data_IF_075521832608
#
_entry.id   IF_075521832608
#
_cell.length_a   1.000
_cell.length_b   1.000
_cell.length_c   1.000
_cell.angle_alpha   90.00
_cell.angle_beta   90.00
_cell.angle_gamma   90.00
#
_symmetry.space_group_name_H-M   'P 1'
#
loop_
_entity.id
_entity.type
_entity.pdbx_description
1 polymer ?
#
# COMPACT_ATOMS: atom_id res chain seq x y z
N UNK A 1 22.96 -7.51 -13.98
CA UNK A 1 22.01 -8.02 -12.80
C UNK A 1 21.56 -9.62 -13.81
N UNK A 2 21.25 -10.77 -13.17
CA UNK A 2 20.69 -11.91 -13.75
C UNK A 2 19.55 -12.00 -13.18
N UNK A 3 18.71 -12.37 -14.38
CA UNK A 3 17.17 -12.28 -14.35
C UNK A 3 16.81 -13.92 -14.60
N UNK A 4 16.03 -14.22 -13.46
CA UNK A 4 15.52 -15.66 -14.05
C UNK A 4 14.39 -15.60 -13.71
N UNK A 5 13.29 -16.74 -14.66
CA UNK A 5 11.98 -16.43 -14.88
C UNK A 5 11.62 -18.05 -14.20
N UNK A 6 10.67 -17.89 -13.61
CA UNK A 6 10.06 -18.93 -13.00
C UNK A 6 8.79 -19.01 -13.64
N UNK A 7 8.51 -20.67 -13.73
CA UNK A 7 7.41 -21.46 -14.63
C UNK A 7 6.62 -21.02 -13.95
N UNK A 8 5.21 -20.43 -14.85
CA UNK A 8 3.84 -20.39 -14.63
C UNK A 8 3.02 -21.82 -14.62
N UNK A 9 3.70 -22.58 -15.16
CA UNK A 9 3.40 -24.28 -14.86
C UNK A 9 2.20 -24.69 -13.98
N UNK A 10 2.67 -23.69 -12.93
CA UNK A 10 1.96 -24.08 -11.30
C UNK A 10 1.44 -22.65 -10.37
N UNK A 11 1.40 -23.18 -9.23
CA UNK A 11 1.06 -21.78 -8.22
C UNK A 11 2.39 -21.16 -8.19
N UNK A 12 2.36 -19.81 -7.81
CA UNK A 12 3.77 -18.69 -8.06
C UNK A 12 4.41 -18.99 -7.21
N UNK A 13 3.66 -18.92 -5.52
CA UNK A 13 4.63 -18.64 -4.64
C UNK A 13 4.82 -20.47 -4.16
N UNK A 14 4.15 -21.70 -4.38
CA UNK A 14 4.52 -22.97 -4.13
C UNK A 14 6.40 -22.88 -5.12
N UNK A 15 6.13 -22.11 -6.13
CA UNK A 15 7.26 -22.14 -7.00
C UNK A 15 8.42 -21.36 -6.62
N UNK A 16 8.29 -20.27 -5.93
CA UNK A 16 9.63 -19.20 -5.81
C UNK A 16 9.55 -19.71 -4.37
N UNK A 17 9.38 -20.40 -3.69
CA UNK A 17 9.05 -20.72 -2.07
C UNK A 17 10.38 -22.27 -2.45
N UNK A 18 10.07 -22.77 -3.33
CA UNK A 18 10.94 -24.23 -3.59
C UNK A 18 12.31 -23.80 -3.93
N UNK A 19 12.36 -22.64 -4.95
CA UNK A 19 13.50 -22.21 -5.24
C UNK A 19 14.38 -21.44 -4.47
N UNK A 20 13.89 -20.88 -3.81
CA UNK A 20 14.38 -19.94 -2.44
C UNK A 20 14.96 -20.61 -1.41
N UNK A 21 14.45 -22.05 -0.87
CA UNK A 21 14.93 -23.07 -0.42
C UNK A 21 16.15 -23.25 -0.61
N UNK A 22 16.24 -23.98 -1.91
CA UNK A 22 17.11 -24.99 -2.37
C UNK A 22 18.14 -23.79 -2.81
N UNK A 23 18.35 -22.71 -3.20
CA UNK A 23 19.18 -21.83 -3.13
C UNK A 23 20.37 -20.97 -2.41
N UNK A 24 19.21 -21.20 -0.83
CA UNK A 24 19.57 -20.95 0.25
C UNK A 24 20.06 -21.59 1.21
N UNK A 25 19.88 -22.85 1.49
CA UNK A 25 19.93 -23.48 2.13
C UNK A 25 21.20 -24.05 2.13
N UNK A 26 21.88 -24.16 3.21
CA UNK A 26 23.08 -25.03 3.61
C UNK A 26 23.50 -25.51 5.25
N UNK A 27 23.99 -26.71 5.20
CA UNK A 27 24.24 -27.74 6.60
C UNK A 27 22.63 -27.38 7.33
N UNK A 28 21.51 -27.78 6.62
CA UNK A 28 19.64 -28.00 7.42
C UNK A 28 19.92 -26.40 7.92
N UNK A 29 20.09 -25.39 6.97
CA UNK A 29 19.35 -23.72 7.17
C UNK A 29 19.50 -22.88 5.98
N UNK A 30 18.19 -22.38 6.14
CA UNK A 30 17.64 -21.65 4.99
C UNK A 30 18.08 -19.99 5.76
N UNK A 31 18.86 -19.53 5.28
CA UNK A 31 19.03 -18.31 5.38
C UNK A 31 18.82 -16.88 4.27
N UNK A 32 17.74 -16.36 4.87
CA UNK A 32 17.23 -15.44 4.35
C UNK A 32 17.20 -13.63 4.40
N UNK A 33 18.00 -13.62 5.29
CA UNK A 33 18.37 -12.31 5.61
C UNK A 33 18.55 -10.98 5.10
N UNK A 34 19.44 -11.48 3.95
CA UNK A 34 19.43 -10.41 2.96
C UNK A 34 18.81 -10.61 1.86
N UNK A 35 17.72 -11.51 1.89
CA UNK A 35 16.94 -11.63 0.47
C UNK A 35 15.82 -10.68 1.19
N UNK A 36 15.54 -9.68 0.13
CA UNK A 36 14.27 -8.53 -0.17
C UNK A 36 13.74 -9.52 -1.16
N UNK A 37 12.14 -9.79 -0.92
CA UNK A 37 10.92 -10.17 -1.53
C UNK A 37 10.07 -9.11 -1.66
N UNK A 38 10.31 -8.35 -3.14
CA UNK A 38 9.22 -7.42 -3.27
C UNK A 38 7.75 -8.17 -4.02
N UNK A 39 6.41 -7.98 -3.63
CA UNK A 39 5.20 -8.54 -3.63
C UNK A 39 4.31 -7.80 -4.08
N UNK A 40 2.73 -8.16 -4.79
CA UNK A 40 1.86 -6.80 -5.28
C UNK A 40 1.14 -6.97 -3.89
N UNK A 41 1.86 -7.46 -2.70
CA UNK A 41 0.30 -6.83 -1.94
C UNK A 41 1.20 -7.37 -0.34
N UNK A 42 0.53 -7.24 0.45
CA UNK A 42 0.82 -7.59 1.87
C UNK A 42 0.28 -9.06 2.42
N UNK A 43 -0.52 -9.18 1.23
CA UNK A 43 -0.87 -10.47 1.72
C UNK A 43 -0.18 -11.47 1.12
N UNK A 44 0.05 -11.09 -0.40
CA UNK A 44 0.98 -12.05 -0.79
C UNK A 44 2.28 -12.57 -0.10
N UNK A 45 2.53 -11.43 0.43
CA UNK A 45 3.97 -11.18 1.78
C UNK A 45 4.00 -12.61 3.10
N UNK A 46 2.39 -11.84 3.07
CA UNK A 46 2.30 -13.20 4.40
C UNK A 46 1.77 -14.74 3.92
N UNK A 47 1.45 -14.68 2.46
CA UNK A 47 1.61 -16.27 2.13
C UNK A 47 2.48 -16.81 1.36
N UNK A 48 3.65 -16.18 0.68
CA UNK A 48 4.66 -16.79 0.75
C UNK A 48 5.54 -17.00 2.10
N UNK A 49 5.76 -16.03 3.41
CA UNK A 49 6.49 -16.47 5.01
C UNK A 49 5.50 -17.26 5.39
N UNK A 50 4.28 -17.77 5.43
CA UNK A 50 3.29 -18.86 5.85
C UNK A 50 3.42 -20.15 4.65
N UNK A 51 4.02 -20.13 3.46
CA UNK A 51 4.68 -21.31 2.34
C UNK A 51 6.07 -21.89 3.10
N UNK A 52 7.03 -20.92 3.06
CA UNK A 52 8.23 -20.65 3.50
C UNK A 52 8.66 -22.04 4.56
N UNK A 53 7.87 -21.26 5.73
CA UNK A 53 7.78 -21.97 7.43
C UNK A 53 6.98 -23.19 6.85
N UNK A 54 6.57 -23.65 6.31
CA UNK A 54 5.14 -24.87 6.28
C UNK A 54 6.29 -26.41 5.56
N UNK A 55 7.14 -25.35 4.33
CA UNK A 55 8.30 -26.10 3.86
C UNK A 55 9.34 -26.70 4.42
N UNK A 56 9.99 -25.19 5.12
CA UNK A 56 11.07 -25.85 6.13
C UNK A 56 11.09 -26.76 7.29
N UNK A 57 9.48 -26.49 7.93
CA UNK A 57 9.51 -27.33 8.72
C UNK A 57 9.02 -28.61 8.10
N UNK A 58 8.74 -28.95 7.53
CA UNK A 58 8.60 -30.86 6.77
C UNK A 58 9.70 -30.97 6.43
N UNK A 59 10.53 -29.91 5.91
CA UNK A 59 12.09 -30.37 6.10
C UNK A 59 12.69 -30.35 6.82
N UNK A 60 12.54 -30.31 8.06
CA UNK A 60 13.65 -29.84 9.57
C UNK A 60 14.79 -28.85 9.06
N UNK A 61 14.70 -27.97 8.32
CA UNK A 61 15.60 -26.94 7.93
C UNK A 61 15.05 -25.86 8.61
N UNK A 62 16.34 -24.92 9.51
CA UNK A 62 16.13 -24.09 10.36
C UNK A 62 16.12 -22.69 9.00
N UNK A 63 14.96 -21.76 9.28
CA UNK A 63 14.70 -20.75 8.80
C UNK A 63 14.99 -19.55 9.57
N UNK A 64 15.89 -18.74 8.61
CA UNK A 64 15.82 -17.14 8.50
C UNK A 64 14.68 -16.33 7.92
N UNK A 65 13.76 -15.90 8.30
CA UNK A 65 12.87 -15.61 7.19
C UNK A 65 13.56 -14.17 5.87
N UNK A 66 12.35 -13.62 4.98
CA UNK A 66 13.36 -12.92 3.91
C UNK A 66 12.25 -11.49 4.70
N UNK A 67 13.17 -10.32 3.93
CA UNK A 67 12.11 -9.14 4.15
C UNK A 67 11.20 -8.90 3.36
N UNK A 68 10.02 -9.26 3.45
CA UNK A 68 9.12 -9.06 2.54
C UNK A 68 8.30 -7.68 2.34
N UNK A 69 8.63 -6.88 1.28
CA UNK A 69 8.38 -5.29 0.62
C UNK A 69 7.34 -5.34 -0.74
N UNK A 70 6.22 -4.02 -0.39
CA UNK A 70 5.70 -4.19 -1.47
C UNK A 70 6.14 -2.90 -1.94
N UNK A 71 6.18 -2.43 -3.43
CA UNK A 71 6.60 -1.41 -4.30
C UNK A 71 6.40 -0.35 -3.67
N UNK A 72 5.42 0.28 -2.91
CA UNK A 72 5.35 1.49 -2.28
C UNK A 72 6.23 1.28 -1.15
N UNK A 73 6.59 0.25 -0.04
CA UNK A 73 7.14 0.36 1.14
C UNK A 73 8.71 0.18 0.61
N UNK A 74 9.05 -0.72 -1.13
CA UNK A 74 10.08 -0.33 -1.09
C UNK A 74 10.92 0.97 -1.21
N UNK A 75 9.76 2.04 -1.61
CA UNK A 75 10.40 3.19 -1.94
C UNK A 75 10.47 4.12 -0.36
N UNK A 76 9.76 3.23 0.47
CA UNK A 76 10.06 4.29 2.28
C UNK A 76 11.53 3.68 1.96
N UNK A 77 12.25 2.86 1.39
CA UNK A 77 13.58 2.41 1.85
C UNK A 77 14.19 3.19 0.90
N UNK A 78 14.19 3.45 0.40
CA UNK A 78 14.83 4.62 -0.51
C UNK A 78 14.87 6.33 -0.07
N UNK A 79 13.33 6.19 0.50
CA UNK A 79 12.83 7.54 0.73
C UNK A 79 13.06 7.80 1.82
N UNK A 80 12.95 7.28 3.16
CA UNK A 80 12.82 7.52 4.37
C UNK A 80 11.85 8.64 5.02
N UNK A 81 10.46 8.36 5.79
CA UNK A 81 10.29 9.11 6.21
C UNK A 81 10.88 10.06 7.05
N UNK A 82 10.18 11.76 7.14
CA UNK A 82 11.16 12.50 8.40
C UNK A 82 10.46 13.14 9.30
N UNK A 83 11.02 14.37 9.55
CA UNK A 83 10.39 14.72 10.84
C UNK A 83 8.57 15.55 10.19
N UNK A 84 8.37 15.43 8.78
CA UNK A 84 7.41 16.21 8.61
C UNK A 84 6.18 14.85 7.88
N UNK A 85 6.95 14.17 8.00
CA UNK A 85 5.71 12.69 7.69
C UNK A 85 4.66 12.62 8.81
N UNK A 86 3.25 13.05 8.32
CA UNK A 86 2.24 12.39 9.13
C UNK A 86 2.16 11.09 9.32
N UNK A 87 1.96 11.53 11.32
CA UNK A 87 1.27 10.18 11.93
C UNK A 87 0.00 9.55 11.13
N UNK A 88 -0.37 8.44 11.23
CA UNK A 88 -1.54 7.46 11.51
C UNK A 88 -2.43 8.19 12.03
N UNK A 89 -2.76 9.21 13.02
CA UNK A 89 -3.21 9.63 14.02
C UNK A 89 -3.40 11.17 13.13
N UNK A 90 -2.36 11.75 12.62
CA UNK A 90 -2.34 12.74 12.03
C UNK A 90 -3.71 12.66 10.59
N UNK A 91 -3.27 11.20 9.85
CA UNK A 91 -3.78 10.98 8.63
C UNK A 91 -5.29 11.03 9.04
N UNK A 92 -5.48 10.17 9.97
CA UNK A 92 -7.14 10.06 10.50
C UNK A 92 -7.90 10.88 11.07
N UNK A 93 -7.07 11.82 11.30
CA UNK A 93 -7.28 13.51 11.94
C UNK A 93 -7.71 14.21 10.98
N UNK A 94 -7.05 14.78 9.95
CA UNK A 94 -7.03 15.44 8.89
C UNK A 94 -8.14 14.78 8.12
N UNK A 95 -8.11 13.67 8.08
CA UNK A 95 -9.47 12.64 7.01
C UNK A 95 -11.06 12.89 7.40
N UNK A 96 -10.88 13.05 9.52
CA UNK A 96 -12.08 12.85 9.85
C UNK A 96 -12.49 14.48 9.71
N UNK A 97 -11.65 15.77 9.70
CA UNK A 97 -12.11 16.54 9.54
C UNK A 97 -12.97 17.60 7.99
N UNK A 98 -11.57 16.53 7.32
CA UNK A 98 -12.24 17.02 5.54
C UNK A 98 -13.57 16.09 5.33
N UNK A 99 -14.19 15.13 5.86
CA UNK A 99 -15.17 14.14 5.61
C UNK A 99 -16.51 15.09 6.55
N UNK A 100 -16.39 15.40 7.27
CA UNK A 100 -17.33 16.36 8.18
C UNK A 100 -17.34 17.67 7.96
N UNK A 101 -16.44 18.10 7.34
CA UNK A 101 -16.99 19.85 6.49
C UNK A 101 -17.02 19.65 5.19
N UNK A 102 -17.10 18.34 4.28
CA UNK A 102 -17.54 18.34 3.34
C UNK A 102 -18.83 18.24 3.48
N UNK A 103 -19.46 18.50 1.82
CA UNK A 103 -20.92 18.84 1.57
C UNK A 103 -21.42 17.66 1.50
N UNK A 104 -23.02 17.90 1.68
CA UNK A 104 -23.56 16.69 2.15
C UNK A 104 -23.71 15.94 0.79
N UNK A 105 -23.93 16.56 -0.38
CA UNK A 105 -24.22 16.57 -1.61
C UNK A 105 -23.29 16.07 -2.23
N UNK A 106 -21.99 15.70 -1.81
CA UNK A 106 -20.66 15.68 -2.15
C UNK A 106 -20.18 14.42 -1.60
N UNK A 107 -20.52 14.04 -0.73
CA UNK A 107 -20.49 12.64 0.50
C UNK A 107 -21.33 11.81 0.01
N UNK A 108 -22.58 12.00 -0.11
CA UNK A 108 -23.49 11.33 0.03
C UNK A 108 -23.14 10.03 -0.84
N UNK A 109 -22.47 9.23 -2.17
CA UNK A 109 -21.94 8.38 -2.40
C UNK A 109 -21.27 7.19 -1.63
N UNK A 110 -20.48 7.83 -0.75
CA UNK A 110 -19.52 7.65 0.42
C UNK A 110 -20.66 7.08 1.35
N UNK A 111 -21.51 8.00 1.96
CA UNK A 111 -22.09 8.09 3.48
C UNK A 111 -23.89 8.21 2.60
N UNK A 112 -24.23 7.33 2.27
CA UNK A 112 -25.67 7.65 2.03
C UNK A 112 -26.61 8.04 3.73
N UNK A 113 -25.70 7.89 4.52
CA UNK A 113 -26.65 8.06 5.61
C UNK A 113 -25.44 8.64 6.58
N UNK A 114 -25.12 10.13 6.42
CA UNK A 114 -24.13 10.58 7.14
C UNK A 114 -24.37 10.70 8.87
N UNK A 115 -23.11 10.41 9.90
CA UNK A 115 -23.27 10.76 10.96
C UNK A 115 -23.85 12.29 11.16
N UNK A 116 -24.49 12.35 12.74
CA UNK A 116 -24.69 13.96 12.70
C UNK A 116 -23.35 14.64 12.82
N UNK A 117 -23.32 15.65 12.82
CA UNK A 117 -21.62 16.72 12.80
C UNK A 117 -21.44 16.64 14.06
N UNK A 118 -21.93 16.70 15.34
CA UNK A 118 -21.11 16.61 16.34
C UNK A 118 -21.34 15.41 17.09
N UNK A 119 -20.76 14.16 15.98
CA UNK A 119 -20.23 12.84 16.83
C UNK A 119 -18.96 12.81 15.95
N UNK A 120 -18.20 13.56 16.51
CA UNK A 120 -16.59 13.20 16.58
C UNK A 120 -16.13 11.77 16.46
N UNK A 121 -16.68 10.62 17.13
CA UNK A 121 -16.37 9.26 17.46
C UNK A 121 -16.46 8.61 15.99
N UNK A 122 -17.68 8.62 15.68
CA UNK A 122 -18.59 8.07 13.81
C UNK A 122 -17.48 8.64 13.27
N UNK A 123 -17.42 10.10 12.87
CA UNK A 123 -16.29 10.49 12.02
C UNK A 123 -15.06 9.98 11.87
N UNK A 124 -14.06 10.08 13.08
CA UNK A 124 -13.07 9.51 13.44
C UNK A 124 -12.81 7.74 12.95
N UNK A 125 -13.78 7.22 13.16
CA UNK A 125 -14.15 5.76 12.67
C UNK A 125 -13.60 5.26 11.17
N UNK A 126 -14.80 6.66 10.36
CA UNK A 126 -14.69 6.65 9.14
C UNK A 126 -13.67 6.49 8.47
N UNK A 127 -13.10 7.98 9.25
CA UNK A 127 -11.66 8.30 8.80
C UNK A 127 -10.67 7.04 8.64
N UNK A 128 -10.47 6.97 9.52
CA UNK A 128 -9.82 5.13 9.93
C UNK A 128 -9.65 4.51 8.96
N UNK A 129 -10.67 4.15 8.49
CA UNK A 129 -11.28 3.26 7.50
C UNK A 129 -10.43 3.29 6.08
N UNK A 130 -10.92 4.84 5.95
CA UNK A 130 -9.66 5.87 4.56
C UNK A 130 -8.78 5.46 5.05
N UNK A 131 -7.97 5.87 5.86
CA UNK A 131 -6.48 5.43 6.05
C UNK A 131 -6.52 4.27 5.53
N UNK A 132 -6.81 3.05 6.68
CA UNK A 132 -6.69 1.98 6.19
C UNK A 132 -6.58 1.40 4.59
N UNK A 133 -7.54 1.86 3.89
CA UNK A 133 -7.93 1.44 2.41
C UNK A 133 -6.86 2.80 1.66
N UNK A 134 -6.11 3.52 2.01
CA UNK A 134 -5.03 4.37 1.38
C UNK A 134 -3.85 3.45 1.80
N UNK A 135 -3.71 3.10 2.65
CA UNK A 135 -2.26 2.61 3.02
C UNK A 135 -2.22 1.21 2.23
N UNK A 136 -3.54 0.47 2.21
CA UNK A 136 -3.63 -0.83 1.08
C UNK A 136 -3.34 -0.64 -0.11
N UNK A 137 -3.64 0.50 -1.00
CA UNK A 137 -3.99 0.95 -1.69
C UNK A 137 -2.16 1.64 -2.61
N UNK A 138 -1.16 2.29 -1.57
CA UNK A 138 -0.24 2.78 -1.64
C UNK A 138 0.82 1.86 -1.46
N UNK A 139 0.73 1.00 -1.17
CA UNK A 139 1.43 -0.38 -0.81
C UNK A 139 1.50 -0.61 -2.12
N UNK A 140 0.71 -0.39 -3.37
CA UNK A 140 0.82 -0.89 -4.75
C UNK A 140 0.95 0.55 -5.95
N UNK A 141 1.43 1.48 -4.93
CA UNK A 141 1.39 2.94 -5.52
C UNK A 141 0.39 3.36 -6.35
N UNK A 142 -0.88 2.77 -5.72
CA UNK A 142 -2.08 3.35 -5.84
C UNK A 142 -2.85 4.42 -5.31
N UNK A 143 -3.50 5.33 -6.29
CA UNK A 143 -4.37 5.70 -5.05
C UNK A 143 -6.39 5.72 -5.76
N UNK A 144 -6.84 6.81 -5.14
CA UNK A 144 -8.41 6.59 -5.60
C UNK A 144 -8.29 6.60 -6.65
N UNK A 145 -8.05 7.48 -7.38
CA UNK A 145 -8.11 7.96 -9.25
C UNK A 145 -8.22 6.57 -9.61
N UNK A 146 -7.24 5.55 -9.22
CA UNK A 146 -6.97 4.64 -10.02
C UNK A 146 -8.35 3.45 -10.04
N UNK A 147 -8.34 3.21 -8.44
CA UNK A 147 -9.59 2.61 -8.05
C UNK A 147 -10.99 2.96 -8.93
N UNK A 148 -10.93 4.42 -8.95
CA UNK A 148 -12.28 4.33 -9.65
C UNK A 148 -12.38 4.30 -11.01
N UNK A 149 -11.16 4.55 -11.91
CA UNK A 149 -10.76 4.45 -12.99
C UNK A 149 -11.00 2.86 -14.04
N UNK A 150 -10.22 1.82 -12.51
CA UNK A 150 -10.91 0.52 -12.64
C UNK A 150 -12.52 0.31 -12.42
N UNK A 151 -12.92 0.72 -11.72
CA UNK A 151 -14.53 0.69 -11.59
C UNK A 151 -15.04 1.14 -12.69
N UNK A 152 -14.68 2.01 -13.65
CA UNK A 152 -15.12 2.16 -14.66
C UNK A 152 -15.36 1.67 -15.64
N UNK A 153 -14.64 1.20 -15.93
CA UNK A 153 -13.87 0.06 -16.69
C UNK A 153 -14.08 -1.48 -16.72
N UNK A 154 -15.30 -1.43 -15.21
CA UNK A 154 -15.65 -2.90 -15.08
C UNK A 154 -17.08 -2.49 -15.03
N UNK A 155 -17.93 -1.38 -15.68
CA UNK A 155 -18.88 -0.90 -15.59
C UNK A 155 -19.68 -1.37 -14.00
N UNK A 156 -18.98 -0.37 -13.01
CA UNK A 156 -19.40 -0.65 -11.79
C UNK A 156 -19.63 0.95 -10.68
N UNK A 157 -20.21 1.34 -11.76
CA UNK A 157 -20.90 2.75 -11.70
C UNK A 157 -20.73 3.50 -10.07
N UNK A 158 -21.16 2.87 -9.35
CA UNK A 158 -21.52 2.67 -7.94
C UNK A 158 -20.00 3.06 -7.06
N UNK A 159 -19.63 2.02 -7.47
CA UNK A 159 -18.41 2.07 -6.71
C UNK A 159 -17.15 3.28 -7.12
N UNK A 160 -17.46 3.58 -8.54
CA UNK A 160 -16.61 4.13 -9.34
C UNK A 160 -16.94 6.06 -9.01
N UNK A 161 -18.06 5.81 -8.40
CA UNK A 161 -18.64 7.04 -8.03
C UNK A 161 -18.00 7.34 -6.26
N UNK A 162 -17.93 6.42 -5.29
CA UNK A 162 -17.78 6.16 -4.19
C UNK A 162 -15.88 6.87 -4.16
N UNK A 163 -15.57 6.22 -5.15
CA UNK A 163 -14.03 6.07 -5.17
C UNK A 163 -13.53 7.81 -5.54
N UNK A 164 -14.16 8.04 -6.46
CA UNK A 164 -14.18 9.84 -6.89
C UNK A 164 -14.35 10.88 -5.87
N UNK A 165 -15.18 10.36 -4.89
CA UNK A 165 -15.62 11.48 -4.17
C UNK A 165 -14.04 11.41 -3.31
N UNK A 166 -13.70 10.18 -2.45
CA UNK A 166 -12.08 10.41 -2.16
C UNK A 166 -11.22 10.69 -3.17
N UNK A 167 -10.98 10.65 -4.19
CA UNK A 167 -10.25 10.97 -4.99
C UNK A 167 -10.31 12.83 -4.92
N UNK A 168 -11.48 13.35 -4.95
CA UNK A 168 -12.22 14.56 -5.09
C UNK A 168 -11.46 15.66 -4.08
N UNK A 169 -11.91 14.92 -2.56
CA UNK A 169 -11.71 15.06 -1.50
C UNK A 169 -9.89 14.92 -0.56
N UNK A 170 -9.60 14.68 -1.32
CA UNK A 170 -7.74 14.15 -1.46
C UNK A 170 -6.82 15.82 -1.45
N UNK A 171 -6.90 16.27 -2.22
CA UNK A 171 -6.80 17.64 -2.30
C UNK A 171 -6.87 18.29 -0.92
N UNK A 172 -7.66 18.54 -0.33
CA UNK A 172 -8.09 19.34 1.16
C UNK A 172 -7.51 18.09 2.22
N UNK A 173 -7.73 17.22 1.96
CA UNK A 173 -6.81 16.40 3.07
C UNK A 173 -5.37 16.73 3.30
N UNK A 174 -4.33 16.98 1.77
CA UNK A 174 -3.10 16.83 2.21
C UNK A 174 -3.02 18.66 2.20
N UNK A 175 -4.17 19.58 2.01
CA UNK A 175 -4.14 20.97 2.76
C UNK A 175 -3.83 20.75 4.18
N UNK A 176 -4.90 20.47 4.76
CA UNK A 176 -5.10 20.17 6.30
C UNK A 176 -4.16 19.65 6.71
N UNK A 177 -3.24 18.92 6.53
CA UNK A 177 -1.98 18.36 6.94
C UNK A 177 -0.62 19.14 6.71
N UNK A 178 -0.94 19.67 5.39
CA UNK A 178 0.37 21.00 4.89
C UNK A 178 -0.01 22.57 5.94
N UNK A 179 -1.00 22.37 6.50
CA UNK A 179 -1.54 23.87 7.24
C UNK A 179 -0.55 23.55 8.99
N UNK A 180 -0.38 22.46 8.99
CA UNK A 180 -0.10 21.95 10.17
C UNK A 180 1.22 21.64 10.12
N UNK A 181 2.08 21.70 8.70
CA UNK A 181 3.24 21.52 8.32
C UNK A 181 3.82 19.81 8.79
N UNK A 182 2.64 18.96 8.14
CA UNK A 182 3.04 17.82 8.10
C UNK A 182 2.38 17.56 6.11
N UNK A 183 3.21 16.27 5.90
CA UNK A 183 3.22 16.14 4.87
C UNK A 183 2.56 14.34 4.48
N UNK A 184 1.53 14.15 3.58
CA UNK A 184 1.33 12.81 3.77
C UNK A 184 2.38 11.60 3.43
N UNK A 185 2.57 10.44 4.03
CA UNK A 185 3.30 9.54 3.40
C UNK A 185 3.22 8.86 2.33
N UNK A 186 2.11 8.65 1.75
CA UNK A 186 1.83 8.25 0.31
C UNK A 186 2.36 9.29 -0.76
N UNK A 187 2.10 10.57 -0.41
CA UNK A 187 2.02 11.30 -1.61
C UNK A 187 4.07 11.41 -1.47
N UNK A 188 4.59 11.37 -0.65
CA UNK A 188 5.94 11.63 -0.60
C UNK A 188 7.01 10.42 -1.38
N UNK A 189 5.98 9.18 -1.33
CA UNK A 189 6.33 7.94 -1.71
C UNK A 189 6.40 8.07 -3.44
N UNK A 190 5.16 9.03 -3.48
CA UNK A 190 4.54 9.37 -5.10
C UNK A 190 5.89 9.67 -5.76
N UNK A 191 6.15 11.26 -4.81
CA UNK A 191 7.06 12.25 -5.30
C UNK A 191 8.54 11.65 -5.52
N UNK A 192 8.61 11.04 -4.66
CA UNK A 192 10.04 10.12 -4.49
C UNK A 192 10.68 8.94 -5.61
N UNK A 193 9.35 8.94 -6.53
CA UNK A 193 9.57 7.79 -7.88
C UNK A 193 9.48 8.62 -9.03
N UNK A 194 8.87 10.01 -8.90
CA UNK A 194 8.63 11.29 -10.38
C UNK A 194 9.87 11.49 -9.86
N UNK A 195 10.81 11.60 -9.09
CA UNK A 195 11.97 12.45 -8.57
C UNK A 195 13.06 11.47 -9.27
N UNK A 196 12.97 9.68 -9.56
CA UNK A 196 13.94 9.04 -9.79
C UNK A 196 13.54 8.57 -10.94
N UNK A 197 12.60 8.84 -11.89
CA UNK A 197 12.46 8.38 -13.00
C UNK A 197 13.34 9.51 -13.55
N UNK A 198 14.28 9.32 -14.85
CA UNK A 198 15.09 9.57 -15.58
C UNK A 198 14.15 10.41 -16.74
N UNK A 199 14.01 12.15 -17.14
CA UNK A 199 13.67 12.60 -18.25
C UNK A 199 13.46 11.35 -19.49
N UNK A 200 12.36 11.19 -20.34
CA UNK A 200 12.36 10.73 -21.56
C UNK A 200 13.78 10.96 -22.27
N UNK A 201 14.56 11.57 -21.79
CA UNK A 201 16.10 11.83 -23.02
C UNK A 201 17.46 11.45 -22.44
N UNK A 202 17.62 10.54 -20.96
CA UNK A 202 18.60 10.43 -20.24
C UNK A 202 18.96 8.99 -20.24
N UNK A 203 17.90 8.41 -20.60
CA UNK A 203 18.19 6.83 -21.10
C UNK A 203 18.48 6.33 -22.49
N UNK A 204 19.82 6.77 -22.80
CA UNK A 204 20.63 6.12 -24.03
C UNK A 204 22.14 5.80 -23.76
#
# INVERSE_FOLDING_TARGET
MKRLWLDWGGSLIPTCVAWLIDQHTVAGRCDLRQVRCVLPGARAGRLLLRELVARCSARKIRLVPPRTLTPGTMVDVLAPPTRETASRLECSLAWMHVLRDADRTLVAPLFPRPPDRADWPAWHEFATKIVDVAEELAGELLGFGDVARCAEQLDMDREAARWRVLEHLHPRYHQRLADCGREDPHARRRKALDDLEPEPGDAL
#
